data_IF_285900750261
#
_entry.id   IF_285900750261
#
_cell.length_a   1.000
_cell.length_b   1.000
_cell.length_c   1.000
_cell.angle_alpha   90.00
_cell.angle_beta   90.00
_cell.angle_gamma   90.00
#
_symmetry.space_group_name_H-M   'P 1'
#
loop_
_entity.id
_entity.type
_entity.pdbx_description
1 polymer ?
#
# COMPACT_ATOMS: atom_id res chain seq x y z
N UNK A 1 5.25 -2.33 12.13
CA UNK A 1 4.43 -3.14 10.29
C UNK A 1 4.57 -2.29 9.00
N UNK A 2 4.88 -2.86 8.19
CA UNK A 2 4.50 -2.28 6.62
C UNK A 2 3.28 -2.88 6.15
N UNK A 3 2.63 -2.22 5.93
CA UNK A 3 0.91 -2.24 4.92
C UNK A 3 1.33 -2.43 3.29
N UNK A 4 1.33 -2.83 2.58
CA UNK A 4 1.28 -2.64 1.07
C UNK A 4 -0.18 -2.85 0.55
N UNK A 5 -0.71 -2.07 -0.03
CA UNK A 5 -1.77 -2.16 -0.71
C UNK A 5 -1.22 -2.66 -2.21
N UNK A 6 -2.20 -3.63 -2.46
CA UNK A 6 -1.72 -4.31 -3.94
C UNK A 6 -2.90 -3.58 -5.25
N UNK A 7 -2.30 -3.14 -5.85
CA UNK A 7 -3.16 -2.67 -7.15
C UNK A 7 -3.27 -3.94 -8.21
N UNK A 8 -2.79 -5.18 -8.01
CA UNK A 8 -3.20 -6.09 -9.10
C UNK A 8 -1.76 -5.78 -9.92
N UNK A 9 -0.99 -5.61 -9.67
CA UNK A 9 0.64 -5.72 -9.95
C UNK A 9 1.38 -7.04 -10.26
N UNK A 10 2.24 -7.48 -11.09
CA UNK A 10 2.55 -9.16 -10.40
C UNK A 10 3.71 -8.67 -9.90
N UNK A 11 4.48 -7.07 -10.05
CA UNK A 11 5.62 -7.05 -9.01
C UNK A 11 5.15 -6.60 -7.46
N UNK A 12 4.23 -6.64 -7.05
CA UNK A 12 4.05 -6.51 -5.70
C UNK A 12 4.44 -7.70 -4.75
N UNK A 13 4.57 -9.13 -5.20
CA UNK A 13 5.08 -9.95 -4.62
C UNK A 13 6.69 -9.57 -4.28
N UNK A 14 7.17 -9.10 -5.76
CA UNK A 14 8.65 -8.53 -4.99
C UNK A 14 8.91 -7.81 -4.14
N UNK A 15 7.80 -6.57 -3.73
CA UNK A 15 8.04 -5.63 -3.13
C UNK A 15 8.02 -5.92 -1.81
N UNK A 16 6.45 -7.21 -1.39
CA UNK A 16 6.24 -7.93 -0.46
C UNK A 16 7.87 -8.30 0.14
N UNK A 17 8.34 -9.09 -0.57
CA UNK A 17 9.77 -9.91 -0.15
C UNK A 17 10.79 -9.18 0.24
N UNK A 18 11.24 -8.04 -0.74
CA UNK A 18 12.06 -6.91 -0.37
C UNK A 18 12.15 -6.29 1.12
N UNK A 19 11.06 -5.70 1.82
CA UNK A 19 10.28 -5.10 2.60
C UNK A 19 10.36 -5.96 3.67
N UNK A 20 9.87 -7.25 4.02
CA UNK A 20 9.87 -8.49 5.03
C UNK A 20 11.32 -8.38 5.38
N UNK A 21 12.61 -7.96 4.43
CA UNK A 21 13.23 -8.24 5.24
C UNK A 21 13.84 -7.29 6.56
N UNK A 22 13.12 -6.44 6.40
CA UNK A 22 13.09 -5.21 7.50
C UNK A 22 11.82 -4.61 8.53
N UNK A 23 11.14 -5.47 8.18
CA UNK A 23 9.98 -5.06 9.13
C UNK A 23 8.90 -6.38 8.78
N UNK A 24 8.09 -6.83 9.62
CA UNK A 24 6.58 -7.47 9.66
C UNK A 24 6.12 -7.02 8.01
N UNK A 25 5.36 -7.35 7.10
CA UNK A 25 4.82 -7.16 6.53
C UNK A 25 3.11 -7.78 5.86
N UNK A 26 2.29 -6.59 5.77
CA UNK A 26 1.00 -7.43 5.40
C UNK A 26 0.58 -6.76 4.05
N UNK A 27 -0.06 -7.67 3.29
CA UNK A 27 -0.58 -7.32 1.85
C UNK A 27 -1.89 -7.20 1.75
N UNK A 28 -2.47 -6.80 1.50
CA UNK A 28 -4.04 -6.83 0.99
C UNK A 28 -4.55 -6.19 -0.34
N UNK A 29 -5.30 -6.25 -1.18
CA UNK A 29 -5.58 -6.02 -2.36
C UNK A 29 -6.48 -4.26 -2.03
N UNK A 30 -6.19 -3.70 -3.15
CA UNK A 30 -6.89 -2.13 -3.00
C UNK A 30 -8.37 -2.34 -2.45
N UNK A 31 -9.13 -3.20 -3.28
CA UNK A 31 -10.62 -3.39 -2.39
C UNK A 31 -10.97 -3.96 -1.61
N UNK A 32 -9.91 -4.61 -0.60
CA UNK A 32 -10.05 -5.23 0.80
C UNK A 32 -9.18 -4.50 1.90
N UNK A 33 -8.41 -3.61 1.39
CA UNK A 33 -8.06 -2.99 2.56
C UNK A 33 -8.60 -2.91 3.97
N UNK A 34 -7.92 -2.94 4.92
CA UNK A 34 -7.98 -3.41 6.38
C UNK A 34 -7.91 -1.77 7.33
N UNK A 35 -8.67 -0.94 7.61
CA UNK A 35 -9.07 -0.35 8.59
C UNK A 35 -7.63 -0.06 9.76
N UNK A 36 -7.86 -1.91 10.66
CA UNK A 36 -7.33 -2.21 11.35
C UNK A 36 -5.60 -2.08 11.60
N UNK A 37 -5.40 -2.74 10.38
CA UNK A 37 -3.99 -2.86 9.40
C UNK A 37 -3.21 -1.67 9.31
N UNK A 38 -3.91 -0.66 8.95
CA UNK A 38 -3.46 0.95 8.59
C UNK A 38 -3.19 1.75 9.31
N UNK A 39 -4.43 1.43 10.43
CA UNK A 39 -3.92 1.62 12.02
C UNK A 39 -2.38 1.44 13.00
N UNK A 40 -2.33 0.23 12.88
CA UNK A 40 -0.98 -0.89 12.84
C UNK A 40 0.13 -0.15 12.23
N UNK A 41 -0.05 -0.16 10.96
CA UNK A 41 1.03 0.46 9.94
C UNK A 41 2.02 1.50 10.39
N UNK A 42 3.22 1.69 10.38
CA UNK A 42 3.97 2.86 10.32
C UNK A 42 4.11 3.48 9.40
N UNK A 43 4.16 2.16 7.53
CA UNK A 43 4.59 2.42 6.83
C UNK A 43 3.52 1.66 6.06
N UNK A 44 3.01 2.93 4.90
CA UNK A 44 1.39 2.14 3.58
C UNK A 44 2.40 1.90 2.43
N UNK A 45 2.77 1.34 1.91
CA UNK A 45 3.54 1.41 0.47
C UNK A 45 1.70 1.06 -0.72
N UNK A 46 2.36 1.87 -1.45
CA UNK A 46 1.30 1.62 -2.40
C UNK A 46 2.03 0.64 -3.84
N UNK A 47 1.16 -0.25 -4.77
CA UNK A 47 1.89 -0.80 -4.93
C UNK A 47 1.64 -0.49 -6.68
N UNK A 48 2.39 -0.71 -7.46
CA UNK A 48 1.80 0.34 -8.93
C UNK A 48 0.69 -0.55 -9.55
N UNK A 49 0.09 -0.23 -10.31
CA UNK A 49 -1.29 -0.68 -11.10
C UNK A 49 -1.53 -0.42 -12.42
N UNK A 50 -2.22 -1.25 -12.79
CA UNK A 50 -2.98 -0.91 -14.45
C UNK A 50 -3.89 0.15 -14.65
N UNK A 51 -3.70 1.13 -15.15
CA UNK A 51 -4.80 2.11 -15.41
C UNK A 51 -4.51 3.37 -14.41
N UNK A 52 -5.35 4.02 -14.01
CA UNK A 52 -4.99 5.35 -13.74
C UNK A 52 -5.46 6.38 -12.66
N UNK A 53 -5.21 7.12 -11.72
CA UNK A 53 -5.57 7.10 -10.46
C UNK A 53 -6.58 7.30 -9.67
N UNK A 54 -7.85 7.61 -10.56
CA UNK A 54 -8.93 7.43 -10.37
C UNK A 54 -9.67 6.43 -10.52
N UNK A 55 -9.27 5.19 -10.95
CA UNK A 55 -9.68 3.65 -11.12
C UNK A 55 -9.46 3.57 -9.35
N UNK A 56 -8.94 4.15 -8.64
CA UNK A 56 -8.43 3.43 -7.04
C UNK A 56 -8.86 4.65 -6.19
N UNK A 57 -10.78 5.40 -6.16
CA UNK A 57 -10.87 5.89 -5.24
C UNK A 57 -10.20 5.93 -3.78
N UNK A 58 -10.40 4.38 -3.29
CA UNK A 58 -10.01 4.11 -1.66
C UNK A 58 -8.60 4.39 -1.80
N UNK A 59 -7.59 4.33 -2.52
CA UNK A 59 -6.44 4.38 -2.42
C UNK A 59 -5.92 6.08 -2.62
N UNK A 60 -6.54 6.69 -2.83
CA UNK A 60 -6.92 8.56 -3.16
C UNK A 60 -7.36 8.56 -1.74
N UNK A 61 -8.25 8.32 -1.05
CA UNK A 61 -9.08 8.63 0.22
C UNK A 61 -7.72 8.39 1.40
N UNK A 62 -7.34 6.88 1.12
CA UNK A 62 -6.02 6.97 2.17
C UNK A 62 -4.62 7.44 2.02
N UNK A 63 -4.52 7.91 0.89
CA UNK A 63 -3.58 8.76 0.92
C UNK A 63 -3.75 10.18 1.53
N UNK A 64 -5.01 10.90 1.11
CA UNK A 64 -5.32 12.22 1.73
C UNK A 64 -5.49 12.02 3.22
N UNK A 65 -5.98 11.07 4.16
CA UNK A 65 -6.38 10.74 5.00
C UNK A 65 -5.03 10.35 5.80
N UNK A 66 -4.18 9.99 5.20
CA UNK A 66 -2.93 9.55 6.22
C UNK A 66 -1.19 10.62 6.17
N UNK A 67 -1.31 11.21 4.93
CA UNK A 67 -0.37 12.24 4.46
C UNK A 67 0.07 13.43 5.35
N UNK A 68 1.16 12.69 5.92
CA UNK A 68 2.11 13.83 7.11
C UNK A 68 1.80 13.20 8.40
N UNK A 69 1.00 12.01 8.26
CA UNK A 69 0.57 11.15 9.48
C UNK A 69 1.40 9.72 9.92
N UNK A 70 1.68 9.31 8.60
CA UNK A 70 2.26 8.22 8.30
C UNK A 70 3.12 8.39 7.04
N UNK A 71 4.55 7.03 7.35
CA UNK A 71 5.25 7.40 6.21
C UNK A 71 4.85 6.50 4.83
N UNK A 72 4.24 7.46 3.57
CA UNK A 72 4.00 6.76 2.23
C UNK A 72 4.93 6.75 1.50
N UNK A 73 5.03 5.31 0.82
CA UNK A 73 5.26 5.15 -0.37
C UNK A 73 4.55 4.54 -1.39
N UNK A 74 4.65 5.35 -2.29
CA UNK A 74 4.41 5.17 -3.81
C UNK A 74 5.55 4.56 -5.01
N UNK A 75 4.83 3.17 -5.27
CA UNK A 75 6.25 2.86 -6.24
C UNK A 75 5.70 2.63 -7.74
N UNK A 76 6.18 3.76 -8.39
CA UNK A 76 5.40 3.45 -9.63
C UNK A 76 6.61 2.70 -10.91
N UNK A 77 6.01 2.02 -11.55
CA UNK A 77 7.04 1.81 -12.66
C UNK A 77 6.90 2.50 -14.05
#
# INVERSE_FOLDING_TARGET
MIYVIDHNDSFTHNVVHQFALFDKVECDNYDKVSENKIKQASTIIFSPGPGNPKNYPITSKIYKKYKGKKKIIGICL
#
